data_IF_573963949805
#
_entry.id   IF_573963949805
#
_cell.length_a   1.000
_cell.length_b   1.000
_cell.length_c   1.000
_cell.angle_alpha   90.00
_cell.angle_beta   90.00
_cell.angle_gamma   90.00
#
_symmetry.space_group_name_H-M   'P 1'
#
loop_
_entity.id
_entity.type
_entity.pdbx_description
1 polymer ?
#
# COMPACT_ATOMS: atom_id res chain seq x y z
N UNK A 1 -2.51 25.09 12.02
CA UNK A 1 -3.28 23.77 11.24
C UNK A 1 -1.98 23.11 11.19
N UNK A 2 -1.76 21.27 11.63
CA UNK A 2 -0.75 20.54 11.04
C UNK A 2 -2.35 19.63 9.57
N UNK A 3 -1.12 19.94 8.59
CA UNK A 3 -2.26 19.29 7.71
C UNK A 3 -2.24 18.07 7.41
N UNK A 4 -3.15 17.11 6.64
CA UNK A 4 -3.23 15.94 6.67
C UNK A 4 -2.27 15.38 6.59
N UNK A 5 -1.23 15.96 5.32
CA UNK A 5 0.35 15.34 4.93
C UNK A 5 1.39 15.30 6.32
N UNK A 6 1.10 16.20 6.95
CA UNK A 6 2.22 16.20 8.52
C UNK A 6 1.88 15.25 9.21
N UNK A 7 0.58 15.06 9.49
CA UNK A 7 0.10 14.36 10.19
C UNK A 7 0.21 12.77 9.63
N UNK A 8 0.07 12.59 8.10
CA UNK A 8 0.52 11.51 7.72
C UNK A 8 2.17 10.81 8.05
N UNK A 9 2.95 12.50 8.06
CA UNK A 9 4.36 11.99 7.72
C UNK A 9 5.15 11.56 9.65
N UNK A 10 4.10 12.21 10.27
CA UNK A 10 4.27 12.24 12.25
C UNK A 10 4.02 10.97 12.30
N UNK A 11 2.93 10.19 11.42
CA UNK A 11 2.40 8.78 12.04
C UNK A 11 3.41 7.69 11.52
N UNK A 12 3.56 8.17 10.02
CA UNK A 12 4.66 7.41 9.56
C UNK A 12 6.22 7.35 10.17
N UNK A 13 6.13 8.57 10.77
CA UNK A 13 7.81 8.09 11.36
C UNK A 13 7.84 7.63 12.71
N UNK A 14 6.06 7.43 13.87
CA UNK A 14 6.19 7.06 14.78
C UNK A 14 6.64 5.49 14.73
N UNK A 15 7.22 5.26 15.78
CA UNK A 15 7.42 3.65 15.96
C UNK A 15 6.13 2.27 15.99
N UNK A 16 4.78 2.67 15.85
CA UNK A 16 3.58 2.34 15.46
C UNK A 16 3.66 2.24 14.10
N UNK A 17 3.91 3.11 13.01
CA UNK A 17 3.66 3.85 11.38
C UNK A 17 5.05 2.83 10.73
N UNK A 18 6.52 2.80 11.82
CA UNK A 18 7.24 1.88 11.23
C UNK A 18 7.02 0.63 11.36
N UNK A 19 6.40 0.32 12.20
CA UNK A 19 6.07 -1.58 12.34
C UNK A 19 5.03 -1.34 11.06
N UNK A 20 4.29 -0.94 11.14
CA UNK A 20 2.65 -0.90 9.67
C UNK A 20 3.77 -1.20 8.67
N UNK A 21 4.63 -0.38 8.09
CA UNK A 21 5.45 -0.10 7.42
C UNK A 21 6.49 -1.78 6.80
N UNK A 22 7.04 -2.05 7.85
CA UNK A 22 8.07 -3.20 8.30
C UNK A 22 7.00 -4.55 7.88
N UNK A 23 5.93 -4.40 8.49
CA UNK A 23 4.99 -5.66 8.37
C UNK A 23 4.49 -5.68 7.01
N UNK A 24 4.01 -4.41 5.95
CA UNK A 24 3.70 -4.72 4.70
C UNK A 24 5.51 -5.12 4.23
N UNK A 25 6.49 -4.44 4.30
CA UNK A 25 7.24 -4.74 3.42
C UNK A 25 7.68 -6.29 3.82
N UNK A 26 7.29 -7.42 5.21
CA UNK A 26 7.51 -8.60 4.88
C UNK A 26 6.42 -9.12 4.20
N UNK A 27 5.19 -8.79 4.13
CA UNK A 27 3.83 -8.89 3.36
C UNK A 27 4.47 -9.28 1.58
N UNK A 28 5.10 -7.68 1.61
CA UNK A 28 5.71 -7.60 -0.13
C UNK A 28 6.87 -8.29 -0.59
N UNK A 29 7.48 -8.45 0.61
CA UNK A 29 8.84 -10.06 0.78
C UNK A 29 8.38 -10.63 -0.07
N UNK A 30 6.96 -11.23 0.29
CA UNK A 30 6.45 -13.21 -0.40
C UNK A 30 6.18 -12.68 -1.57
N UNK A 31 6.63 -13.41 -2.44
CA UNK A 31 6.39 -13.35 -3.75
C UNK A 31 4.80 -13.69 -4.19
N UNK A 32 4.17 -14.70 -3.09
CA UNK A 32 2.91 -15.38 -3.65
C UNK A 32 1.78 -13.75 -3.56
N UNK A 33 2.34 -12.91 -2.25
CA UNK A 33 1.85 -11.75 -1.73
C UNK A 33 1.69 -10.85 -2.96
N UNK A 34 2.86 -10.60 -3.65
CA UNK A 34 3.29 -10.11 -4.84
C UNK A 34 2.09 -10.19 -6.15
N UNK A 35 2.37 -11.58 -6.82
CA UNK A 35 1.50 -12.37 -7.36
C UNK A 35 -0.06 -11.78 -7.23
N UNK A 36 -0.67 -11.96 -5.90
CA UNK A 36 -1.72 -11.51 -5.69
C UNK A 36 -2.42 -9.99 -5.80
N UNK A 37 -1.48 -9.25 -5.39
CA UNK A 37 -1.29 -7.62 -5.05
C UNK A 37 -1.04 -6.89 -6.91
N UNK A 38 -0.40 -8.03 -7.82
CA UNK A 38 -0.74 -7.73 -9.09
C UNK A 38 -1.89 -8.00 -9.86
N UNK A 39 -2.21 -9.22 -9.28
CA UNK A 39 -4.01 -9.75 -10.14
C UNK A 39 -4.80 -8.60 -9.19
N UNK A 40 -5.12 -7.95 -8.28
CA UNK A 40 -5.93 -7.27 -7.80
C UNK A 40 -5.68 -5.62 -8.62
N UNK A 41 -4.10 -5.43 -8.45
CA UNK A 41 -4.18 -4.14 -9.25
C UNK A 41 -4.71 -4.33 -10.75
N UNK A 42 -4.28 -5.26 -11.72
CA UNK A 42 -4.87 -6.15 -12.76
C UNK A 42 -6.49 -5.67 -12.96
N UNK A 43 -6.89 -6.40 -12.28
CA UNK A 43 -8.11 -6.33 -11.89
C UNK A 43 -8.83 -4.59 -11.57
N UNK A 44 -8.31 -3.91 -10.77
CA UNK A 44 -8.94 -2.68 -10.58
C UNK A 44 -8.15 -1.64 -11.98
N UNK A 45 -7.59 -2.19 -12.69
CA UNK A 45 -7.23 -1.40 -13.96
C UNK A 45 -8.21 -1.73 -15.28
N UNK A 46 -8.27 -3.61 -15.30
CA UNK A 46 -8.69 -3.93 -16.10
C UNK A 46 -10.51 -4.16 -16.13
N UNK A 47 -11.27 -3.33 -15.31
CA UNK A 47 -12.17 -2.83 -15.05
C UNK A 47 -12.63 -1.34 -15.24
N UNK A 48 -11.25 -0.38 -15.68
CA UNK A 48 -11.52 0.49 -16.40
C UNK A 48 -11.09 0.61 -17.42
N UNK A 49 -10.70 -0.55 -18.34
CA UNK A 49 -10.61 -0.48 -20.04
C UNK A 49 -11.51 -1.15 -20.38
N UNK A 50 -12.65 -1.85 -20.13
CA UNK A 50 -13.16 -2.77 -20.97
C UNK A 50 -14.73 -1.92 -20.78
N UNK A 51 -14.34 -0.54 -21.27
CA UNK A 51 -15.77 0.35 -22.06
C UNK A 51 -14.84 0.86 -23.11
N UNK A 52 -14.82 0.35 -23.97
CA UNK A 52 -14.92 0.53 -25.42
C UNK A 52 -15.21 -0.42 -26.38
#
# INVERSE_FOLDING_TARGET
MATLSERLRAFLGSPRGKRLIEQGQHQLAKPENQQKARKLLDKLRGGRTRGR
#
